data_IF_517829825596
#
_entry.id   IF_517829825596
#
_cell.length_a   1.000
_cell.length_b   1.000
_cell.length_c   1.000
_cell.angle_alpha   90.00
_cell.angle_beta   90.00
_cell.angle_gamma   90.00
#
_symmetry.space_group_name_H-M   'P 1'
#
loop_
_entity.id
_entity.type
_entity.pdbx_description
1 polymer ?
#
# COMPACT_ATOMS: atom_id res chain seq x y z
N UNK A 1 24.29 -25.27 3.74
CA UNK A 1 23.65 -24.44 4.83
C UNK A 1 22.57 -24.88 5.03
N UNK A 2 22.47 -26.10 6.40
CA UNK A 2 21.18 -26.26 6.68
C UNK A 2 20.17 -25.66 7.54
N UNK A 3 19.01 -25.34 6.66
CA UNK A 3 18.05 -24.90 7.36
C UNK A 3 17.63 -25.47 8.39
N UNK A 4 17.91 -25.60 9.13
CA UNK A 4 17.14 -26.12 10.86
C UNK A 4 16.34 -25.53 10.90
N UNK A 5 15.25 -25.23 10.76
CA UNK A 5 13.61 -25.03 11.33
C UNK A 5 13.30 -25.99 12.59
N UNK A 6 14.01 -25.27 13.33
CA UNK A 6 13.61 -25.79 14.46
C UNK A 6 12.15 -25.39 14.92
N UNK A 7 11.51 -26.80 15.23
CA UNK A 7 9.76 -27.15 15.43
C UNK A 7 9.20 -26.39 16.92
N UNK A 8 8.98 -25.35 16.91
CA UNK A 8 8.78 -24.35 17.65
C UNK A 8 7.70 -25.40 19.08
N UNK A 9 7.46 -25.60 20.10
CA UNK A 9 7.00 -26.20 20.69
C UNK A 9 5.82 -25.55 21.16
N UNK A 10 4.62 -26.17 21.20
CA UNK A 10 3.31 -25.94 21.82
C UNK A 10 3.14 -25.01 22.48
N UNK A 11 4.04 -25.22 23.92
CA UNK A 11 4.24 -23.96 24.81
C UNK A 11 4.56 -22.86 24.55
N UNK A 12 3.48 -21.72 24.74
CA UNK A 12 3.85 -20.24 24.63
C UNK A 12 4.14 -19.82 25.96
N UNK A 13 5.34 -19.07 26.15
CA UNK A 13 5.90 -18.90 26.86
C UNK A 13 5.07 -17.37 27.24
N UNK A 14 4.56 -17.38 28.67
CA UNK A 14 3.96 -15.88 28.61
C UNK A 14 4.86 -14.93 29.32
N UNK A 15 5.28 -13.48 28.78
CA UNK A 15 5.83 -12.49 29.62
C UNK A 15 4.74 -12.10 29.97
N UNK A 16 5.20 -11.19 31.18
CA UNK A 16 4.27 -10.01 31.87
C UNK A 16 4.45 -9.43 31.45
N UNK A 17 3.30 -7.98 31.08
CA UNK A 17 3.24 -6.72 30.73
C UNK A 17 4.32 -5.66 31.12
N UNK A 18 4.84 -5.50 31.91
CA UNK A 18 5.90 -4.85 32.74
C UNK A 18 6.84 -5.14 31.98
N UNK A 19 7.38 -6.88 31.92
CA UNK A 19 8.74 -6.54 31.10
C UNK A 19 8.18 -6.66 29.73
N UNK A 20 7.20 -6.69 28.51
CA UNK A 20 7.43 -6.71 27.66
C UNK A 20 7.16 -5.27 27.12
N UNK A 21 6.78 -4.12 27.94
CA UNK A 21 6.69 -2.87 27.64
C UNK A 21 8.61 -2.31 28.04
N UNK A 22 9.10 -2.84 28.98
CA UNK A 22 10.38 -2.58 29.22
C UNK A 22 11.29 -2.48 28.07
N UNK A 23 11.07 -3.71 27.80
CA UNK A 23 11.90 -4.11 26.51
C UNK A 23 11.36 -3.35 24.87
N UNK A 24 10.24 -3.16 24.75
CA UNK A 24 9.97 -2.27 23.64
C UNK A 24 10.84 -0.68 23.87
N UNK A 25 10.20 -0.28 25.17
CA UNK A 25 11.13 0.70 25.56
C UNK A 25 12.78 0.67 25.40
N UNK A 26 13.50 -0.23 26.21
CA UNK A 26 14.73 -0.26 25.40
C UNK A 26 15.11 -0.20 24.29
N UNK A 27 14.40 -0.79 23.36
CA UNK A 27 14.64 -0.87 21.82
C UNK A 27 14.27 0.09 21.51
N UNK A 28 13.30 0.70 21.61
CA UNK A 28 13.31 1.82 21.21
C UNK A 28 14.15 3.01 21.56
N UNK A 29 14.43 3.25 22.84
CA UNK A 29 15.85 4.08 23.08
C UNK A 29 17.03 4.14 22.95
N UNK A 30 16.84 2.75 21.87
CA UNK A 30 18.79 1.89 21.94
C UNK A 30 18.83 2.41 20.32
N UNK A 31 17.56 1.60 19.23
CA UNK A 31 17.77 1.84 17.87
C UNK A 31 16.43 2.71 17.39
N UNK A 32 16.02 3.11 18.33
CA UNK A 32 14.73 4.26 17.48
C UNK A 32 14.73 5.56 17.85
N UNK A 33 15.25 5.43 19.08
CA UNK A 33 15.22 7.35 19.57
C UNK A 33 16.06 7.93 18.66
N UNK A 34 15.84 9.32 18.69
CA UNK A 34 16.78 10.35 17.78
C UNK A 34 18.25 10.50 18.42
N UNK A 35 17.96 10.33 19.69
CA UNK A 35 19.00 10.15 20.59
C UNK A 35 20.28 9.56 20.10
N UNK A 36 19.62 8.46 19.68
CA UNK A 36 20.45 6.78 19.38
C UNK A 36 21.18 7.22 18.40
N UNK A 37 20.38 7.62 16.91
CA UNK A 37 20.97 7.96 15.77
C UNK A 37 21.74 8.88 15.57
N UNK A 38 21.73 10.22 16.50
CA UNK A 38 22.69 11.36 17.00
C UNK A 38 24.53 10.49 17.79
N UNK A 39 24.07 9.94 18.43
CA UNK A 39 25.18 9.22 19.03
C UNK A 39 25.84 8.36 18.45
N UNK A 40 25.27 7.31 17.23
CA UNK A 40 25.62 6.35 16.06
C UNK A 40 26.17 7.31 15.43
N UNK A 41 25.74 8.70 15.14
CA UNK A 41 26.50 9.78 13.68
C UNK A 41 27.67 10.16 14.31
N UNK A 42 27.91 10.20 15.24
CA UNK A 42 29.29 10.87 16.46
C UNK A 42 30.27 9.72 16.00
N UNK A 43 29.99 8.17 15.82
CA UNK A 43 30.93 7.20 15.96
C UNK A 43 31.76 7.18 14.76
N UNK A 44 33.18 6.47 15.04
CA UNK A 44 33.86 6.46 13.95
C UNK A 44 33.88 5.66 12.46
N UNK A 45 33.11 4.27 12.88
CA UNK A 45 32.20 3.89 12.09
C UNK A 45 30.68 3.96 11.85
N UNK A 46 30.45 4.15 10.23
CA UNK A 46 29.30 4.47 10.30
C UNK A 46 28.21 3.99 10.03
N UNK A 47 28.38 2.37 9.88
CA UNK A 47 27.76 1.06 9.80
C UNK A 47 26.78 1.56 11.07
N UNK A 48 26.90 1.38 12.15
CA UNK A 48 25.39 1.78 12.85
C UNK A 48 24.62 2.78 12.97
N UNK A 49 25.33 3.90 12.61
CA UNK A 49 24.28 5.48 11.75
C UNK A 49 23.52 4.68 11.03
N UNK A 50 23.97 3.80 9.73
CA UNK A 50 23.43 4.08 8.34
C UNK A 50 22.19 2.81 8.82
N UNK A 51 22.49 1.65 9.46
CA UNK A 51 21.47 0.91 10.23
C UNK A 51 20.33 1.68 10.45
N UNK A 52 20.75 2.87 11.33
CA UNK A 52 19.74 2.97 12.43
C UNK A 52 18.69 4.32 11.48
N UNK A 53 19.25 4.73 10.75
CA UNK A 53 18.74 6.02 9.17
C UNK A 53 17.94 4.83 8.25
N UNK A 54 18.10 3.21 8.02
CA UNK A 54 17.59 2.54 7.41
C UNK A 54 16.11 1.92 8.20
N UNK A 55 16.53 1.62 9.54
CA UNK A 55 15.22 1.09 10.02
C UNK A 55 14.43 2.50 10.46
N UNK A 56 14.46 3.63 10.93
CA UNK A 56 13.91 4.45 10.66
C UNK A 56 13.10 4.82 9.61
N UNK A 57 13.91 4.70 7.97
CA UNK A 57 12.48 4.94 6.81
C UNK A 57 12.30 4.06 6.80
N UNK A 58 12.56 2.52 7.14
CA UNK A 58 11.41 1.84 6.90
C UNK A 58 10.13 1.55 7.85
N UNK A 59 10.67 2.42 9.01
CA UNK A 59 9.36 2.39 10.07
C UNK A 59 8.37 3.67 9.60
N UNK A 60 8.58 4.24 8.75
CA UNK A 60 7.67 5.22 7.50
C UNK A 60 6.79 4.21 6.31
N UNK A 61 7.30 2.46 6.40
CA UNK A 61 6.28 2.49 4.99
C UNK A 61 5.73 0.96 5.91
N UNK A 62 5.93 1.07 7.72
CA UNK A 62 5.02 0.04 8.15
C UNK A 62 4.20 0.96 8.77
N UNK A 63 4.21 2.45 8.99
CA UNK A 63 3.52 2.83 8.84
C UNK A 63 2.31 3.56 7.91
N UNK A 64 2.34 3.55 6.62
CA UNK A 64 2.04 3.75 5.62
C UNK A 64 1.30 2.70 5.29
N UNK A 65 1.33 1.58 5.40
CA UNK A 65 0.37 0.31 5.61
C UNK A 65 -0.42 0.64 6.71
N UNK A 66 0.02 0.95 8.08
CA UNK A 66 -1.01 0.60 9.25
C UNK A 66 -1.94 1.55 8.71
N UNK A 67 -1.86 2.74 8.47
CA UNK A 67 -2.59 4.07 7.95
C UNK A 67 -3.43 3.65 6.74
N UNK A 68 -3.05 2.67 6.01
CA UNK A 68 -3.56 2.51 4.74
C UNK A 68 -5.02 1.25 5.65
N UNK A 69 -4.02 0.36 6.19
CA UNK A 69 -5.12 -0.30 6.03
C UNK A 69 -6.36 -0.13 7.63
N UNK A 70 -5.64 0.87 8.21
CA UNK A 70 -7.28 1.46 8.71
C UNK A 70 -8.09 2.73 8.01
N UNK A 71 -7.66 2.88 7.22
CA UNK A 71 -8.57 4.12 6.05
C UNK A 71 -8.10 5.53 6.50
N UNK A 72 -6.83 5.45 7.50
CA UNK A 72 -6.88 7.18 8.40
C UNK A 72 -5.92 7.81 7.18
N UNK A 73 -6.51 8.50 6.01
CA UNK A 73 -5.61 9.15 5.09
C UNK A 73 -5.19 10.35 5.70
N UNK A 74 -5.31 10.85 7.04
CA UNK A 74 -4.58 11.84 7.54
C UNK A 74 -3.15 11.62 7.92
N UNK A 75 -3.19 10.61 8.77
CA UNK A 75 -2.16 9.27 8.95
C UNK A 75 -0.60 8.99 7.60
N UNK A 76 -1.75 8.66 6.65
CA UNK A 76 -1.03 8.38 5.48
C UNK A 76 -0.57 9.76 4.24
N UNK A 77 -0.99 11.11 4.61
CA UNK A 77 -0.83 12.09 4.33
C UNK A 77 0.87 12.60 4.93
N UNK A 78 1.11 12.29 6.17
CA UNK A 78 1.75 12.77 6.63
C UNK A 78 3.23 12.14 6.79
N UNK A 79 3.07 10.76 5.93
CA UNK A 79 3.84 9.82 5.68
C UNK A 79 4.05 10.34 4.06
N UNK A 80 3.50 10.40 3.34
CA UNK A 80 3.58 11.40 2.45
C UNK A 80 4.37 12.54 2.11
N UNK A 81 3.81 13.34 3.01
CA UNK A 81 4.86 14.16 3.24
C UNK A 81 6.11 14.23 3.23
N UNK A 82 6.47 13.29 4.48
CA UNK A 82 8.02 13.09 4.69
C UNK A 82 8.81 12.53 3.54
N UNK A 83 8.20 11.54 2.75
CA UNK A 83 8.45 10.55 1.10
C UNK A 83 8.43 12.43 0.65
N UNK A 84 7.94 12.76 -0.17
CA UNK A 84 8.11 14.00 -1.21
C UNK A 84 9.78 14.36 -0.83
N UNK A 85 10.12 14.53 0.58
CA UNK A 85 11.78 15.30 0.81
C UNK A 85 12.37 13.85 0.84
N UNK A 86 12.60 12.71 1.43
CA UNK A 86 13.27 11.08 0.96
C UNK A 86 13.63 11.04 -0.70
N UNK A 87 12.55 10.93 -1.39
CA UNK A 87 12.22 10.45 -2.86
C UNK A 87 13.09 11.65 -3.12
N UNK A 88 13.48 13.30 -3.12
CA UNK A 88 14.64 13.89 -3.44
C UNK A 88 16.30 12.96 -3.81
N UNK A 89 16.34 12.61 -2.56
CA UNK A 89 17.57 11.98 -2.22
C UNK A 89 17.76 10.36 -2.79
N UNK A 90 17.27 10.25 -3.44
CA UNK A 90 17.29 9.11 -3.85
C UNK A 90 17.42 8.44 -5.44
N UNK A 91 18.50 8.32 -5.97
CA UNK A 91 18.65 7.97 -7.09
C UNK A 91 17.61 6.56 -7.65
N UNK A 92 17.19 6.97 -8.94
CA UNK A 92 16.41 5.66 -9.46
C UNK A 92 14.96 6.15 -9.27
N UNK A 93 14.14 6.64 -8.42
CA UNK A 93 12.83 7.21 -8.28
C UNK A 93 12.58 8.33 -9.05
N UNK A 94 12.76 8.59 -10.65
CA UNK A 94 12.62 9.72 -11.55
C UNK A 94 11.05 10.16 -11.24
N UNK A 95 9.98 9.17 -11.45
CA UNK A 95 8.70 9.64 -11.66
C UNK A 95 8.31 10.07 -10.59
N UNK A 96 8.51 9.21 -9.14
CA UNK A 96 7.67 9.77 -8.11
C UNK A 96 8.06 10.93 -7.18
N UNK A 97 9.75 11.47 -8.26
CA UNK A 97 10.49 12.46 -7.17
C UNK A 97 9.82 13.79 -7.34
N UNK A 98 8.60 13.84 -8.58
CA UNK A 98 8.08 14.76 -9.25
C UNK A 98 6.44 14.53 -9.03
N UNK A 99 5.75 13.67 -8.72
CA UNK A 99 4.31 12.65 -9.03
C UNK A 99 3.85 12.79 -7.57
N UNK A 100 4.60 12.01 -6.38
CA UNK A 100 3.98 12.75 -5.32
C UNK A 100 4.34 14.08 -4.60
N UNK A 101 5.34 14.90 -4.99
CA UNK A 101 5.26 16.47 -4.39
C UNK A 101 3.52 16.85 -4.60
N UNK A 102 3.46 16.68 -5.98
CA UNK A 102 2.22 17.36 -7.24
C UNK A 102 1.01 17.12 -6.60
N UNK A 103 0.66 15.78 -5.96
CA UNK A 103 -0.16 14.95 -5.48
C UNK A 103 -0.63 15.35 -4.01
N UNK A 104 0.59 15.73 -3.14
CA UNK A 104 0.53 16.24 -1.69
C UNK A 104 0.38 17.67 -1.75
N UNK A 105 0.65 18.43 -2.55
CA UNK A 105 0.47 20.06 -3.18
C UNK A 105 -1.17 20.31 -3.31
N UNK A 106 -1.72 19.22 -4.11
CA UNK A 106 -2.95 18.93 -4.61
C UNK A 106 -3.87 18.77 -3.70
N UNK A 107 -3.65 18.03 -2.64
CA UNK A 107 -4.47 17.20 -1.83
C UNK A 107 -4.38 18.72 -0.38
N UNK A 108 -3.50 19.00 -0.41
CA UNK A 108 -3.28 19.74 0.57
C UNK A 108 -3.34 21.42 0.46
N UNK A 109 -2.48 22.03 -0.46
CA UNK A 109 -2.56 23.44 -0.41
C UNK A 109 -3.28 23.83 -2.05
N UNK A 110 -3.66 23.06 -2.99
CA UNK A 110 -4.08 23.72 -4.09
C UNK A 110 -5.55 23.58 -4.40
N UNK A 111 -6.29 22.48 -4.17
CA UNK A 111 -7.73 22.10 -4.36
C UNK A 111 -8.68 23.16 -3.27
N UNK A 112 -9.90 23.07 -4.39
CA UNK A 112 -10.87 23.67 -2.93
C UNK A 112 -10.89 22.13 -2.01
N UNK A 113 -11.78 23.16 -0.65
CA UNK A 113 -11.66 21.85 0.55
C UNK A 113 -12.74 20.86 0.34
N UNK A 114 -13.86 21.19 -0.76
CA UNK A 114 -14.51 20.13 -1.20
C UNK A 114 -14.06 19.15 -1.58
N UNK A 115 -13.45 19.34 -2.95
CA UNK A 115 -12.93 18.64 -3.89
C UNK A 115 -11.84 17.65 -3.35
N UNK A 116 -10.84 18.46 -2.30
CA UNK A 116 -9.88 17.94 -1.39
C UNK A 116 -10.29 16.61 -0.16
N UNK A 117 -11.40 16.49 0.24
CA UNK A 117 -11.91 16.13 0.89
C UNK A 117 -12.79 14.82 -0.10
N UNK A 118 -12.93 15.16 -1.21
CA UNK A 118 -13.90 13.81 -2.53
C UNK A 118 -12.49 13.17 -2.57
N UNK A 119 -11.57 13.82 -3.32
CA UNK A 119 -10.47 12.87 -3.35
C UNK A 119 -9.70 12.18 -2.11
N UNK A 120 -9.20 12.42 -1.51
CA UNK A 120 -9.23 12.25 -0.41
C UNK A 120 -9.42 10.90 0.37
N UNK A 121 -11.07 11.38 0.29
CA UNK A 121 -12.21 9.74 0.64
C UNK A 121 -11.72 8.87 -0.42
N UNK A 122 -11.30 9.11 -1.57
CA UNK A 122 -11.35 7.78 -2.81
C UNK A 122 -9.68 7.24 -2.91
N UNK A 123 -9.14 7.84 -2.19
CA UNK A 123 -7.73 7.08 -2.03
C UNK A 123 -7.66 5.81 -1.61
N UNK A 124 -8.92 5.71 -0.48
CA UNK A 124 -8.28 4.17 0.04
C UNK A 124 -10.05 3.78 0.37
N UNK A 125 -10.11 1.99 -0.36
CA UNK A 125 -11.44 1.65 -0.02
C UNK A 125 -11.20 0.26 0.75
N UNK A 126 -12.29 0.00 1.18
CA UNK A 126 -12.68 -1.29 1.94
C UNK A 126 -13.06 -2.29 1.55
N UNK A 127 -12.66 -3.00 0.44
CA UNK A 127 -13.72 -4.34 -0.42
C UNK A 127 -14.37 -5.37 0.43
N UNK A 128 -13.62 -5.73 1.88
CA UNK A 128 -14.82 -6.54 2.22
C UNK A 128 -15.88 -5.46 3.54
N UNK A 129 -15.68 -4.05 3.70
CA UNK A 129 -16.57 -3.06 4.51
C UNK A 129 -15.59 -3.68 6.28
N UNK A 130 -15.09 -4.71 6.22
CA UNK A 130 -14.15 -4.44 7.37
C UNK A 130 -13.27 -3.76 8.30
N UNK A 131 -13.37 -3.52 9.67
CA UNK A 131 -12.07 -2.46 10.14
C UNK A 131 -10.65 -2.71 9.58
N UNK A 132 -10.04 -2.21 9.39
CA UNK A 132 -8.51 -2.59 9.55
C UNK A 132 -8.05 -3.30 7.81
N UNK A 133 -9.10 -3.41 7.13
CA UNK A 133 -8.84 -3.98 5.87
C UNK A 133 -9.42 -3.17 4.35
N UNK A 134 -9.13 -1.80 4.51
CA UNK A 134 -8.88 -0.96 3.67
C UNK A 134 -7.86 -1.04 2.65
N UNK A 135 -7.51 -0.65 1.41
CA UNK A 135 -6.34 -0.92 0.63
C UNK A 135 -6.62 0.07 -0.20
N UNK A 136 -5.57 0.62 -1.26
CA UNK A 136 -5.70 1.30 -2.13
C UNK A 136 -6.34 1.64 -3.29
N UNK A 137 -6.92 2.39 -3.55
CA UNK A 137 -7.99 2.42 -5.04
C UNK A 137 -7.22 1.61 -5.91
N UNK A 138 -6.04 1.87 -6.57
CA UNK A 138 -5.20 1.56 -7.59
C UNK A 138 -4.99 -0.11 -7.68
N UNK A 139 -4.89 -0.34 -6.16
CA UNK A 139 -4.31 -1.80 -5.87
C UNK A 139 -5.65 -2.60 -5.88
N UNK A 140 -6.44 -2.13 -5.63
CA UNK A 140 -8.32 -2.86 -6.20
C UNK A 140 -8.43 -2.91 -7.22
N UNK A 141 -8.05 -2.18 -8.20
CA UNK A 141 -8.49 -1.75 -9.18
C UNK A 141 -7.32 -2.52 -10.34
N UNK A 142 -5.82 -3.52 -9.84
CA UNK A 142 -4.92 -4.06 -9.79
C UNK A 142 -5.51 -5.69 -9.95
N UNK A 143 -6.14 -5.59 -9.10
CA UNK A 143 -6.93 -7.27 -8.75
C UNK A 143 -7.97 -7.26 -9.37
N UNK A 144 -8.83 -6.34 -9.81
CA UNK A 144 -9.78 -6.51 -10.89
C UNK A 144 -9.37 -6.38 -12.03
N UNK A 145 -8.03 -5.97 -12.43
CA UNK A 145 -7.90 -5.98 -14.04
C UNK A 145 -7.11 -7.52 -14.20
N UNK A 146 -6.39 -8.08 -13.26
CA UNK A 146 -5.81 -9.33 -12.59
C UNK A 146 -7.30 -10.14 -12.99
N UNK A 147 -8.09 -10.38 -12.91
CA UNK A 147 -9.24 -11.30 -12.85
C UNK A 147 -9.89 -10.86 -14.17
N UNK A 148 -9.65 -10.12 -14.68
CA UNK A 148 -10.15 -9.58 -16.08
C UNK A 148 -9.02 -10.77 -17.21
N UNK A 149 -7.82 -9.98 -17.28
CA UNK A 149 -6.15 -10.74 -17.62
C UNK A 149 -6.32 -12.18 -17.58
N UNK A 150 -6.54 -12.70 -16.87
CA UNK A 150 -6.08 -14.36 -16.35
C UNK A 150 -7.49 -15.21 -16.29
N UNK A 151 -8.41 -14.54 -15.86
CA UNK A 151 -9.69 -15.90 -15.79
C UNK A 151 -10.34 -15.99 -16.85
N UNK A 152 -11.00 -14.54 -17.41
CA UNK A 152 -11.60 -14.25 -18.47
C UNK A 152 -11.19 -14.42 -20.07
N UNK A 153 -9.96 -13.54 -19.43
CA UNK A 153 -9.38 -13.39 -21.34
C UNK A 153 -8.64 -14.57 -21.83
N UNK A 154 -8.43 -15.73 -21.01
CA UNK A 154 -7.53 -17.30 -21.07
C UNK A 154 -7.44 -17.65 -22.43
N UNK A 155 -8.71 -17.31 -23.67
CA UNK A 155 -8.74 -17.87 -24.56
C UNK A 155 -7.88 -17.85 -26.06
N UNK A 156 -6.66 -16.99 -25.42
CA UNK A 156 -5.69 -16.81 -26.60
C UNK A 156 -6.16 -15.31 -27.92
N UNK A 157 -7.39 -15.57 -28.11
CA UNK A 157 -8.54 -14.60 -29.50
C UNK A 157 -8.50 -13.34 -29.18
N UNK A 158 -7.68 -12.44 -27.54
CA UNK A 158 -7.88 -11.23 -27.04
C UNK A 158 -9.47 -11.05 -26.67
N UNK A 159 -9.19 -9.69 -25.70
CA UNK A 159 -10.24 -9.38 -24.79
C UNK A 159 -11.41 -9.11 -25.69
N UNK A 160 -12.50 -9.94 -25.43
CA UNK A 160 -13.94 -9.75 -26.23
C UNK A 160 -15.09 -9.22 -25.74
N UNK A 161 -15.03 -7.92 -26.13
CA UNK A 161 -16.01 -7.00 -24.86
C UNK A 161 -17.32 -7.59 -24.40
N UNK A 162 -18.31 -7.90 -25.80
CA UNK A 162 -19.41 -8.47 -26.01
C UNK A 162 -19.73 -9.60 -24.93
N UNK A 163 -18.32 -10.66 -24.92
CA UNK A 163 -18.05 -12.20 -23.81
C UNK A 163 -17.94 -11.52 -22.30
N UNK A 164 -17.18 -10.17 -21.96
CA UNK A 164 -17.13 -9.83 -21.14
C UNK A 164 -18.07 -9.04 -20.59
N UNK A 165 -18.71 -8.77 -20.90
CA UNK A 165 -20.30 -7.82 -20.81
C UNK A 165 -21.42 -9.10 -20.39
N UNK A 166 -21.32 -10.56 -21.06
CA UNK A 166 -22.38 -10.88 -21.05
C UNK A 166 -21.87 -12.27 -19.69
N UNK A 167 -20.71 -12.58 -19.53
CA UNK A 167 -19.92 -12.74 -18.13
C UNK A 167 -19.66 -12.21 -17.13
N UNK A 168 -19.71 -10.37 -17.37
CA UNK A 168 -19.06 -9.48 -16.12
C UNK A 168 -20.84 -8.96 -15.45
N UNK A 169 -22.13 -9.20 -16.73
CA UNK A 169 -23.37 -8.26 -16.29
C UNK A 169 -23.98 -8.90 -15.25
N UNK A 170 -23.87 -10.00 -14.37
CA UNK A 170 -24.02 -10.86 -13.61
C UNK A 170 -23.30 -10.82 -12.09
N UNK A 171 -21.66 -10.69 -12.33
CA UNK A 171 -21.03 -10.70 -11.15
C UNK A 171 -19.63 -9.62 -11.16
N UNK A 172 -20.09 -8.38 -11.60
CA UNK A 172 -19.46 -7.31 -10.76
C UNK A 172 -20.38 -6.56 -10.06
N UNK A 173 -20.09 -7.03 -8.59
CA UNK A 173 -20.83 -6.90 -7.60
C UNK A 173 -21.73 -7.69 -6.57
N UNK A 174 -21.77 -9.00 -6.79
CA UNK A 174 -22.75 -9.68 -6.18
C UNK A 174 -22.07 -11.11 -5.35
N UNK A 175 -21.23 -10.52 -4.46
CA UNK A 175 -21.24 -11.06 -3.19
C UNK A 175 -22.15 -10.30 -2.25
N UNK A 176 -22.66 -10.95 -1.38
CA UNK A 176 -23.97 -10.82 -0.65
C UNK A 176 -24.44 -8.96 -0.32
N UNK A 177 -23.64 -8.09 -0.77
CA UNK A 177 -23.76 -6.67 -0.79
C UNK A 177 -24.46 -6.57 -1.90
N UNK A 178 -24.42 -7.24 -3.08
CA UNK A 178 -25.19 -6.62 -4.52
C UNK A 178 -26.33 -6.15 -4.39
N UNK A 179 -27.08 -7.34 -3.29
CA UNK A 179 -28.53 -6.85 -3.07
C UNK A 179 -28.56 -5.71 -2.63
N UNK A 180 -28.24 -5.32 -1.72
CA UNK A 180 -28.34 -3.79 -0.58
C UNK A 180 -28.49 -2.18 -1.73
N UNK A 181 -26.95 -2.35 -2.50
CA UNK A 181 -26.81 -1.33 -3.07
C UNK A 181 -27.79 -0.79 -4.31
N UNK A 182 -28.31 -2.01 -4.97
CA UNK A 182 -29.32 -2.01 -6.03
C UNK A 182 -30.85 -1.23 -5.57
N UNK A 183 -30.83 -1.54 -4.01
CA UNK A 183 -32.28 -0.89 -3.65
C UNK A 183 -32.03 0.56 -2.93
N UNK A 184 -31.13 0.99 -3.30
CA UNK A 184 -30.80 2.21 -2.25
C UNK A 184 -30.27 3.40 -3.20
N UNK A 185 -29.57 2.88 -4.14
CA UNK A 185 -28.93 4.23 -5.11
C UNK A 185 -29.60 3.96 -6.69
N UNK A 186 -30.65 4.63 -6.96
CA UNK A 186 -31.65 4.71 -8.15
C UNK A 186 -30.59 5.55 -9.20
N UNK A 187 -30.04 4.79 -10.22
CA UNK A 187 -29.31 4.96 -10.87
C UNK A 187 -29.29 6.63 -11.73
N UNK A 188 -27.73 6.97 -11.50
CA UNK A 188 -27.61 8.26 -12.47
C UNK A 188 -26.18 8.95 -12.48
N UNK A 189 -25.37 8.17 -12.99
CA UNK A 189 -24.20 8.97 -13.54
C UNK A 189 -22.91 8.62 -12.70
N UNK A 190 -22.30 7.61 -13.15
CA UNK A 190 -20.63 7.51 -12.78
C UNK A 190 -20.08 7.64 -14.13
N UNK A 191 -19.45 9.10 -14.19
CA UNK A 191 -18.41 9.26 -15.31
C UNK A 191 -17.07 9.05 -14.81
N UNK A 192 -16.57 8.24 -16.16
CA UNK A 192 -15.38 7.40 -16.26
C UNK A 192 -14.17 8.15 -15.88
N UNK A 193 -13.52 8.95 -14.72
CA UNK A 193 -12.18 9.28 -14.72
C UNK A 193 -10.91 8.38 -15.04
N UNK A 194 -10.51 8.67 -15.98
CA UNK A 194 -8.98 7.92 -16.59
C UNK A 194 -7.95 8.20 -15.33
N UNK A 195 -6.93 7.84 -14.41
CA UNK A 195 -6.15 8.25 -13.51
C UNK A 195 -5.18 7.68 -14.86
N UNK A 196 -4.24 8.04 -15.20
CA UNK A 196 -2.95 6.86 -16.27
C UNK A 196 -2.06 6.40 -15.21
N UNK A 197 -2.21 5.12 -15.45
CA UNK A 197 -2.00 3.16 -15.52
C UNK A 197 -0.16 3.29 -14.73
N UNK A 198 0.75 4.52 -14.88
CA UNK A 198 1.77 4.99 -15.26
C UNK A 198 2.70 4.99 -13.57
N UNK A 199 1.32 4.67 -12.59
CA UNK A 199 1.79 5.00 -11.42
C UNK A 199 2.98 3.88 -10.39
N UNK A 200 2.95 2.72 -11.14
CA UNK A 200 3.49 1.50 -10.44
C UNK A 200 3.87 0.31 -11.83
N UNK A 201 4.77 0.95 -12.45
CA UNK A 201 5.32 0.42 -13.35
C UNK A 201 6.71 0.52 -13.19
N UNK A 202 7.51 -0.34 -12.42
CA UNK A 202 8.92 -0.97 -12.74
C UNK A 202 9.42 -2.19 -11.38
N UNK A 203 10.05 -3.11 -13.10
CA UNK A 203 10.62 -4.78 -12.38
C UNK A 203 9.25 -5.62 -13.00
N UNK A 204 9.04 -6.01 -13.99
CA UNK A 204 8.63 -7.62 -14.22
C UNK A 204 8.49 -7.65 -15.64
N UNK A 205 9.20 -7.22 -16.74
CA UNK A 205 9.32 -7.79 -17.92
C UNK A 205 10.06 -9.30 -17.96
N UNK A 206 10.36 -10.02 -17.43
CA UNK A 206 10.69 -11.35 -17.78
C UNK A 206 9.94 -12.20 -18.43
N UNK A 207 10.43 -12.68 -19.45
CA UNK A 207 9.71 -13.36 -20.37
C UNK A 207 9.97 -15.03 -19.79
N UNK A 208 8.33 -15.19 -19.36
CA UNK A 208 8.52 -17.10 -19.15
C UNK A 208 8.53 -17.94 -20.45
N UNK A 209 9.54 -18.72 -20.11
CA UNK A 209 10.25 -19.61 -21.16
C UNK A 209 9.89 -20.71 -20.39
N UNK A 210 8.65 -21.62 -20.90
CA UNK A 210 7.77 -22.45 -20.33
C UNK A 210 9.18 -23.75 -20.80
N UNK A 211 8.67 -24.97 -19.94
CA UNK A 211 9.59 -25.97 -20.36
C UNK A 211 9.39 -26.70 -21.59
N UNK A 212 11.15 -26.78 -22.06
CA UNK A 212 10.90 -27.15 -23.06
C UNK A 212 10.98 -28.78 -22.80
N UNK A 213 10.03 -29.32 -23.60
CA UNK A 213 9.78 -30.77 -23.64
C UNK A 213 11.36 -31.86 -24.77
#
# INVERSE_FOLDING_TARGET
MNNNNEILGDERVTLSTERWNAVVEDCYERFCSPHARREAAKAACPKLSNTLVQLHDFSSVVEAKRSMKSGDVGRLMNVWKKWCLMTQGLTGLTNYLSYLPRMVLQLTQILPPDLRKYLCHNLLISPSGRSNHFVAKDEWLECQNYWIKFLFNRTGNGTSIDRLRDLFSINIGLGPLGSQYTAETGSAHQERQHIPLWFWQDEEDHPYHGPRA
#
